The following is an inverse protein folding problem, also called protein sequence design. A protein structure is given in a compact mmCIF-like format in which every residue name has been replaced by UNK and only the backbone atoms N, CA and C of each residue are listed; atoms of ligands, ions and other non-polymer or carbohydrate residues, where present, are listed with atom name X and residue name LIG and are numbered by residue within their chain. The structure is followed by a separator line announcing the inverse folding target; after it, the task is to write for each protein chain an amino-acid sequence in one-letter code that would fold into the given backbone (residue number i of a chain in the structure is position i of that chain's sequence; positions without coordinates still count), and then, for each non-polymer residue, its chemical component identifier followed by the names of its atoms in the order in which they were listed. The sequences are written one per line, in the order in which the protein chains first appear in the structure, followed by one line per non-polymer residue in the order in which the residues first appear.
data_IF_485917560718
#
_entry.id   IF_485917560718
#
_cell.length_a   1.000
_cell.length_b   1.000
_cell.length_c   1.000
_cell.angle_alpha   90.00
_cell.angle_beta   90.00
_cell.angle_gamma   90.00
#
_symmetry.space_group_name_H-M   'P 1'
#
loop_
_entity.id
_entity.type
_entity.pdbx_description
1 polymer ?
#
# COMPACT_ATOMS: atom_id res chain seq x y z
N UNK A 1 25.07 1.72 4.20
CA UNK A 1 23.61 1.14 4.25
C UNK A 1 22.87 1.35 5.93
N UNK A 2 23.03 2.32 6.54
CA UNK A 2 22.89 2.34 7.87
C UNK A 2 22.79 3.69 8.40
N UNK A 3 21.95 4.74 7.35
CA UNK A 3 21.47 6.19 7.89
C UNK A 3 19.83 6.14 6.99
N UNK A 4 19.64 5.60 6.87
CA UNK A 4 18.14 5.15 6.45
C UNK A 4 16.65 4.83 8.06
N UNK A 5 17.49 4.38 8.80
CA UNK A 5 16.85 3.65 10.05
C UNK A 5 16.54 4.86 11.14
N UNK A 6 16.61 6.07 10.84
CA UNK A 6 16.66 6.95 12.00
C UNK A 6 15.18 7.94 11.83
N UNK A 7 14.68 7.76 10.97
CA UNK A 7 13.60 9.18 10.27
C UNK A 7 12.09 8.84 10.35
N UNK A 8 12.07 7.29 11.28
CA UNK A 8 10.74 6.79 11.72
C UNK A 8 10.64 6.46 13.29
N UNK A 9 11.40 7.57 14.10
CA UNK A 9 11.34 7.26 15.33
C UNK A 9 10.09 7.89 16.00
N UNK A 10 8.58 7.80 15.60
CA UNK A 10 7.33 8.13 15.99
C UNK A 10 7.93 7.47 17.44
N UNK A 11 7.79 8.60 18.31
CA UNK A 11 8.47 8.49 19.88
C UNK A 11 6.87 7.76 20.44
N UNK A 12 7.67 6.48 20.73
CA UNK A 12 6.22 5.47 21.09
C UNK A 12 6.50 5.53 22.60
N UNK A 13 5.56 6.81 23.00
CA UNK A 13 5.18 7.12 24.28
C UNK A 13 3.92 6.45 25.00
N UNK A 14 3.64 5.21 25.39
CA UNK A 14 2.91 4.26 25.49
C UNK A 14 1.36 5.35 26.27
N UNK A 15 0.75 6.08 25.62
CA UNK A 15 -0.73 6.61 25.72
C UNK A 15 -0.82 6.00 24.12
N UNK A 16 -1.59 5.22 23.97
CA UNK A 16 -2.57 4.66 22.62
C UNK A 16 -3.45 5.84 22.35
N UNK A 17 -3.21 6.48 21.26
CA UNK A 17 -4.33 7.32 20.80
C UNK A 17 -5.25 6.46 20.37
N UNK A 18 -6.58 6.64 21.32
CA UNK A 18 -7.23 5.88 21.07
C UNK A 18 -8.41 6.05 20.80
N UNK A 19 -8.69 6.04 19.49
CA UNK A 19 -9.70 5.81 18.49
C UNK A 19 -10.86 5.31 19.47
N UNK A 20 -11.65 6.16 20.36
CA UNK A 20 -12.45 6.57 21.04
C UNK A 20 -13.19 6.27 19.93
N UNK A 21 -14.43 5.26 19.74
CA UNK A 21 -15.25 5.24 18.90
C UNK A 21 -15.79 6.43 19.06
N UNK A 22 -16.24 7.40 18.31
CA UNK A 22 -17.32 8.54 18.18
C UNK A 22 -18.78 7.82 17.94
N UNK A 23 -18.91 6.84 19.07
CA UNK A 23 -19.97 6.17 19.10
C UNK A 23 -21.44 7.06 20.31
N UNK A 24 -20.65 8.18 20.41
CA UNK A 24 -21.71 9.37 21.05
C UNK A 24 -22.49 10.16 20.07
N UNK A 25 -23.34 10.10 19.53
CA UNK A 25 -24.11 10.76 18.37
C UNK A 25 -23.65 12.18 18.07
N UNK A 26 -23.12 12.46 17.32
CA UNK A 26 -22.88 14.00 16.54
C UNK A 26 -24.36 14.45 16.95
N UNK A 27 -24.47 14.87 18.20
CA UNK A 27 -25.97 15.82 18.29
C UNK A 27 -25.39 17.06 18.68
N UNK A 28 -25.42 17.56 18.09
CA UNK A 28 -25.13 19.50 17.89
C UNK A 28 -26.45 19.64 18.90
N UNK A 29 -25.78 20.66 20.26
CA UNK A 29 -26.57 20.95 21.28
C UNK A 29 -27.22 22.35 20.53
N UNK A 30 -28.18 21.91 20.18
CA UNK A 30 -29.40 23.24 19.43
C UNK A 30 -30.01 23.93 20.95
N UNK A 31 -30.01 23.72 22.26
CA UNK A 31 -30.56 24.33 23.21
C UNK A 31 -29.53 25.55 23.71
N UNK A 32 -28.25 24.79 24.32
CA UNK A 32 -26.76 25.64 24.49
C UNK A 32 -26.65 26.83 23.72
N UNK A 33 -26.73 26.63 22.50
CA UNK A 33 -26.30 27.74 21.60
C UNK A 33 -27.60 28.57 21.02
N UNK A 34 -28.87 28.38 21.32
CA UNK A 34 -30.06 29.13 21.61
C UNK A 34 -29.88 29.76 22.44
N UNK A 35 -29.75 29.40 23.46
CA UNK A 35 -29.33 30.05 24.93
C UNK A 35 -28.11 31.10 24.81
N UNK A 36 -26.77 30.40 24.30
CA UNK A 36 -25.80 31.30 23.94
C UNK A 36 -25.94 33.03 23.34
N UNK A 37 -26.67 32.65 22.27
CA UNK A 37 -27.57 33.78 20.95
C UNK A 37 -28.28 34.83 22.03
N UNK A 38 -29.19 34.06 22.52
CA UNK A 38 -30.09 34.78 23.20
C UNK A 38 -29.17 35.94 24.34
N UNK A 39 -28.08 35.29 25.37
CA UNK A 39 -27.36 36.20 26.15
C UNK A 39 -26.63 36.86 25.37
N UNK A 40 -26.43 36.79 23.96
CA UNK A 40 -25.63 38.24 23.29
C UNK A 40 -26.84 39.19 22.47
N UNK A 41 -28.23 39.00 23.25
CA UNK A 41 -29.60 39.73 23.06
C UNK A 41 -29.92 39.46 21.51
N UNK A 42 -29.72 38.70 20.92
CA UNK A 42 -30.20 38.33 19.44
C UNK A 42 -31.49 37.51 19.78
N UNK A 43 -33.02 38.28 19.14
CA UNK A 43 -33.84 38.11 19.68
C UNK A 43 -34.00 35.82 19.31
N UNK A 44 -34.98 35.76 20.47
CA UNK A 44 -34.83 33.79 19.82
C UNK A 44 -35.57 33.41 18.74
N UNK A 45 -36.69 34.37 17.53
CA UNK A 45 -36.61 33.53 16.15
C UNK A 45 -35.28 33.52 15.92
N UNK A 46 -34.14 34.85 15.65
CA UNK A 46 -33.01 34.68 15.00
C UNK A 46 -32.21 33.86 15.64
N UNK A 47 -31.94 33.72 16.77
CA UNK A 47 -31.00 32.51 17.22
C UNK A 47 -31.47 31.35 17.07
N UNK A 48 -32.78 30.87 17.17
CA UNK A 48 -33.17 29.45 16.52
C UNK A 48 -32.69 29.53 14.89
N UNK A 49 -33.07 30.47 14.01
CA UNK A 49 -32.49 30.07 12.93
C UNK A 49 -31.06 30.02 12.27
N UNK A 50 -30.19 30.41 13.09
CA UNK A 50 -28.97 30.76 12.92
C UNK A 50 -28.47 29.59 13.44
N UNK A 51 -29.37 29.34 14.20
CA UNK A 51 -28.15 27.56 15.00
C UNK A 51 -29.12 26.11 14.11
N UNK A 52 -30.16 26.83 13.85
CA UNK A 52 -30.63 25.43 12.56
C UNK A 52 -29.88 25.98 11.32
N UNK A 53 -29.16 26.86 10.81
CA UNK A 53 -28.55 27.03 9.47
C UNK A 53 -27.13 26.41 9.77
N UNK A 54 -26.69 26.35 11.15
CA UNK A 54 -25.23 26.07 11.35
C UNK A 54 -25.30 24.28 11.44
N UNK A 55 -26.62 24.20 12.03
CA UNK A 55 -26.55 22.55 12.41
C UNK A 55 -26.50 21.95 10.87
N UNK A 56 -27.77 22.59 10.24
CA UNK A 56 -28.03 21.68 8.95
C UNK A 56 -26.54 21.20 8.70
N UNK A 57 -25.53 23.11 8.10
CA UNK A 57 -24.89 22.91 7.57
C UNK A 57 -23.69 21.85 7.66
N UNK A 58 -23.34 21.87 9.23
CA UNK A 58 -22.29 21.22 9.28
C UNK A 58 -22.92 19.78 10.06
N UNK A 59 -24.06 19.37 9.45
CA UNK A 59 -24.70 17.52 9.59
C UNK A 59 -24.23 17.60 7.72
N UNK A 60 -24.73 18.23 7.02
CA UNK A 60 -23.84 18.27 5.47
C UNK A 60 -22.66 17.80 4.96
N UNK A 61 -21.77 18.88 6.10
CA UNK A 61 -20.30 18.68 5.88
C UNK A 61 -19.94 17.25 6.50
N UNK A 62 -20.67 16.62 7.83
CA UNK A 62 -19.87 15.62 8.23
C UNK A 62 -20.44 14.44 6.96
N UNK A 63 -21.22 14.07 6.40
CA UNK A 63 -21.65 13.19 5.88
C UNK A 63 -20.62 13.56 4.62
N UNK A 64 -20.50 14.41 4.07
CA UNK A 64 -19.79 14.42 2.76
C UNK A 64 -18.29 14.57 2.92
N UNK A 65 -17.94 14.22 4.14
CA UNK A 65 -16.39 13.93 4.80
C UNK A 65 -16.70 12.62 5.15
N UNK A 66 -17.38 11.76 5.97
CA UNK A 66 -17.94 10.16 5.67
C UNK A 66 -18.21 9.73 4.39
N UNK A 67 -18.30 10.16 3.37
CA UNK A 67 -18.58 9.86 2.03
C UNK A 67 -17.03 9.69 1.56
N UNK A 68 -15.65 10.99 1.65
CA UNK A 68 -14.57 11.19 0.88
C UNK A 68 -13.76 10.42 1.75
N UNK A 69 -14.05 9.68 2.84
CA UNK A 69 -12.95 9.06 4.04
C UNK A 69 -13.55 7.38 3.16
N UNK A 70 -14.73 7.10 3.04
CA UNK A 70 -14.97 5.78 2.50
C UNK A 70 -14.17 5.48 1.07
N UNK A 71 -14.59 7.10 0.04
CA UNK A 71 -14.10 6.50 -1.27
C UNK A 71 -12.14 7.01 -1.29
N UNK A 72 -11.94 7.28 -0.59
CA UNK A 72 -10.17 7.68 0.10
C UNK A 72 -9.89 5.65 0.33
N UNK A 73 -10.44 5.29 1.15
CA UNK A 73 -10.68 4.07 1.60
C UNK A 73 -10.35 2.84 0.29
N UNK A 74 -11.47 3.25 -0.12
CA UNK A 74 -11.61 2.51 -1.28
C UNK A 74 -10.76 2.30 -2.46
N UNK A 75 -9.91 3.41 -2.62
CA UNK A 75 -8.59 3.86 -3.54
C UNK A 75 -7.49 3.79 -3.25
N UNK A 76 -7.27 3.98 -1.56
CA UNK A 76 -5.80 3.35 -1.51
C UNK A 76 -5.93 1.41 -1.61
N UNK A 77 -6.91 0.96 -1.23
CA UNK A 77 -6.75 0.23 -1.31
C UNK A 77 -6.76 -1.04 -2.77
N UNK A 78 -7.51 -0.44 -3.72
CA UNK A 78 -7.45 -0.36 -5.16
C UNK A 78 -6.35 -0.51 -5.48
N UNK A 79 -5.30 0.90 -5.51
CA UNK A 79 -3.75 0.83 -5.22
C UNK A 79 -2.91 0.40 -4.85
N UNK A 80 -2.82 -0.31 -3.45
CA UNK A 80 -2.13 -1.40 -3.10
C UNK A 80 -2.47 -2.67 -3.77
N UNK A 81 -3.66 -3.41 -3.98
CA UNK A 81 -3.70 -4.44 -4.65
C UNK A 81 -2.84 -4.31 -5.86
N UNK A 82 -3.17 -3.34 -7.01
CA UNK A 82 -2.89 -2.98 -8.26
C UNK A 82 -0.93 -3.17 -8.08
N UNK A 83 -0.62 -2.82 -6.82
CA UNK A 83 0.82 -2.40 -6.93
C UNK A 83 1.32 -3.73 -6.43
N UNK A 84 0.81 -4.62 -5.22
CA UNK A 84 1.26 -5.92 -5.04
C UNK A 84 1.56 -6.68 -6.21
N UNK A 85 0.37 -6.77 -7.07
CA UNK A 85 0.09 -7.88 -8.24
C UNK A 85 1.41 -7.77 -9.11
N UNK A 86 1.44 -6.31 -9.23
CA UNK A 86 2.81 -6.03 -10.42
C UNK A 86 3.48 -6.20 -9.64
N UNK A 87 4.30 -6.06 -8.66
CA UNK A 87 5.64 -6.27 -8.32
C UNK A 87 5.44 -7.67 -7.92
N UNK A 88 5.00 -8.43 -7.14
CA UNK A 88 4.88 -10.14 -7.52
C UNK A 88 5.09 -10.55 -8.73
N UNK A 89 4.22 -10.46 -9.88
CA UNK A 89 4.38 -10.75 -11.09
C UNK A 89 5.84 -10.41 -11.92
N UNK A 90 6.11 -9.17 -11.92
CA UNK A 90 7.81 -8.84 -12.17
C UNK A 90 8.91 -9.70 -11.12
N UNK A 91 9.02 -9.86 -9.82
CA UNK A 91 9.70 -10.53 -9.34
C UNK A 91 10.03 -12.35 -9.57
N UNK A 92 8.39 -12.92 -10.06
CA UNK A 92 8.24 -13.97 -10.36
C UNK A 92 9.19 -14.62 -12.05
N UNK A 93 8.58 -13.26 -12.54
CA UNK A 93 9.08 -13.11 -14.15
C UNK A 93 10.75 -13.22 -14.45
N UNK A 94 11.66 -12.16 -13.02
CA UNK A 94 12.53 -12.21 -13.12
C UNK A 94 13.44 -13.56 -12.73
N UNK A 95 12.80 -13.96 -11.82
CA UNK A 95 13.43 -15.31 -10.95
C UNK A 95 13.44 -16.78 -12.37
N UNK A 96 12.23 -16.61 -12.83
CA UNK A 96 11.94 -17.62 -14.11
C UNK A 96 13.35 -17.30 -15.31
N UNK A 97 13.66 -16.15 -15.14
CA UNK A 97 14.27 -15.53 -16.63
C UNK A 97 16.11 -16.10 -15.72
N UNK A 98 16.21 -15.76 -14.82
CA UNK A 98 17.82 -16.65 -14.29
C UNK A 98 17.70 -17.67 -14.23
N UNK A 99 16.21 -18.70 -13.91
CA UNK A 99 16.55 -20.19 -13.98
C UNK A 99 16.97 -20.70 -15.30
N UNK A 100 16.14 -20.00 -16.19
CA UNK A 100 16.17 -20.66 -17.50
C UNK A 100 17.80 -19.68 -18.11
N UNK A 101 18.51 -19.06 -17.84
CA UNK A 101 20.01 -18.85 -18.21
C UNK A 101 20.67 -19.70 -17.78
N UNK A 102 20.63 -20.11 -16.27
CA UNK A 102 21.26 -20.56 -15.91
C UNK A 102 21.25 -22.17 -16.81
N UNK A 103 20.00 -22.63 -17.15
CA UNK A 103 19.70 -23.79 -17.58
C UNK A 103 20.30 -23.85 -19.15
N UNK A 104 20.09 -22.79 -19.42
CA UNK A 104 20.81 -22.79 -20.99
C UNK A 104 22.34 -23.24 -21.07
N UNK A 105 23.23 -22.39 -19.77
CA UNK A 105 24.56 -22.41 -19.63
C UNK A 105 25.26 -23.91 -19.33
N UNK A 106 24.48 -24.69 -18.61
CA UNK A 106 24.88 -25.90 -17.99
C UNK A 106 24.62 -26.98 -19.13
N UNK A 107 23.56 -26.87 -19.63
CA UNK A 107 22.81 -27.64 -21.36
C UNK A 107 24.11 -27.49 -22.04
N UNK A 108 24.57 -26.42 -22.70
CA UNK A 108 25.19 -25.93 -23.06
C UNK A 108 27.02 -26.59 -23.04
N UNK A 109 27.36 -26.33 -21.61
CA UNK A 109 28.19 -27.01 -21.12
C UNK A 109 28.39 -28.33 -21.22
N UNK A 110 27.64 -28.94 -21.04
CA UNK A 110 27.17 -30.56 -21.10
C UNK A 110 27.56 -31.01 -22.55
N UNK A 111 26.99 -30.13 -23.57
CA UNK A 111 27.07 -30.39 -25.13
C UNK A 111 28.82 -30.37 -25.64
N UNK A 112 29.38 -29.30 -24.82
CA UNK A 112 30.69 -29.10 -25.19
C UNK A 112 31.51 -30.17 -24.87
N UNK A 113 31.15 -30.80 -23.75
CA UNK A 113 32.12 -31.47 -23.28
C UNK A 113 31.87 -32.70 -23.62
N UNK A 114 30.42 -33.28 -23.95
CA UNK A 114 30.34 -34.35 -24.64
C UNK A 114 30.92 -34.45 -26.02
N UNK A 115 30.81 -33.83 -26.87
CA UNK A 115 31.82 -33.45 -28.44
C UNK A 115 32.71 -33.77 -27.82
N UNK A 116 33.78 -32.85 -26.94
CA UNK A 116 34.84 -33.07 -26.71
C UNK A 116 35.74 -34.21 -26.25
N UNK A 117 34.67 -35.08 -25.48
CA UNK A 117 35.29 -36.53 -25.32
C UNK A 117 35.26 -37.45 -26.51
N UNK A 118 34.29 -37.04 -27.32
CA UNK A 118 33.81 -37.94 -28.69
C UNK A 118 35.60 -38.01 -29.60
N UNK A 119 35.20 -36.33 -29.95
CA UNK A 119 36.63 -36.24 -30.34
C UNK A 119 38.19 -36.35 -30.23
N UNK A 120 38.21 -36.35 -28.81
CA UNK A 120 39.53 -37.35 -27.78
C UNK A 120 39.40 -38.55 -28.16
N UNK A 121 38.13 -39.66 -28.14
CA UNK A 121 38.28 -40.80 -28.30
C UNK A 121 38.30 -41.27 -29.77
N UNK A 122 38.25 -40.71 -31.05
CA UNK A 122 38.30 -40.48 -32.38
C UNK A 122 40.11 -40.53 -32.56
N UNK A 123 40.19 -39.19 -32.40
CA UNK A 123 41.85 -38.90 -32.14
C UNK A 123 42.11 -39.65 -31.98
N UNK A 124 42.39 -40.67 -30.42
CA UNK A 124 43.31 -41.84 -30.08
C UNK A 124 43.34 -42.76 -30.49
N UNK A 125 41.47 -43.32 -31.31
CA UNK A 125 42.19 -44.30 -31.99
C UNK A 125 42.85 -44.25 -33.49
N UNK A 126 43.06 -42.59 -34.04
CA UNK A 126 43.68 -42.92 -35.40
C UNK A 126 45.11 -42.28 -34.56
N UNK A 127 45.59 -41.93 -33.96
CA UNK A 127 46.98 -42.24 -33.33
C UNK A 127 47.30 -43.89 -33.22
N UNK A 128 46.68 -44.60 -32.44
CA UNK A 128 46.96 -46.24 -32.51
C UNK A 128 47.13 -46.94 -34.14
N UNK A 129 46.29 -46.37 -35.03
CA UNK A 129 46.09 -47.29 -36.01
C UNK A 129 47.60 -46.75 -37.15
N UNK A 130 48.13 -45.69 -36.74
CA UNK A 130 49.62 -45.06 -37.66
C UNK A 130 50.67 -45.15 -37.14
N UNK A 131 50.69 -45.77 -35.50
CA UNK A 131 51.32 -46.14 -34.91
C UNK A 131 51.61 -47.61 -34.65
#
# INVERSE_FOLDING_TARGET
MAMLKRTISIVRTGRGLSYRSLSSGNHVDKLGMVKALEAINVPSTQAEALTGTITSGLESVVEKVKADIAKSEATLLFQTFEYQSTSVAEEGFNELKAEFETTKYEAVKYAAYTLVAVAAVGSSMLFVMIW
#
